data_IF_957477752315
#
_entry.id   IF_957477752315
#
_cell.length_a   1.000
_cell.length_b   1.000
_cell.length_c   1.000
_cell.angle_alpha   90.00
_cell.angle_beta   90.00
_cell.angle_gamma   90.00
#
_symmetry.space_group_name_H-M   'P 1'
#
loop_
_entity.id
_entity.type
_entity.pdbx_description
1 polymer ?
#
# COMPACT_ATOMS: atom_id res chain seq x y z
N UNK A 1 24.22 -10.71 -16.02
CA UNK A 1 23.63 -9.13 -16.10
C UNK A 1 22.43 -9.53 -14.86
N UNK A 2 22.07 -8.11 -14.10
CA UNK A 2 21.35 -8.74 -13.34
C UNK A 2 20.02 -8.32 -14.28
N UNK A 3 19.05 -9.63 -13.93
CA UNK A 3 18.09 -10.22 -14.38
C UNK A 3 16.39 -9.18 -13.62
N UNK A 4 16.94 -8.40 -12.70
CA UNK A 4 15.50 -7.41 -12.47
C UNK A 4 16.07 -5.85 -12.68
N UNK A 5 17.22 -5.70 -13.10
CA UNK A 5 17.21 -4.37 -13.49
C UNK A 5 16.59 -3.28 -14.26
N UNK A 6 15.70 -4.78 -15.34
CA UNK A 6 14.67 -3.81 -16.39
C UNK A 6 13.78 -4.11 -15.44
N UNK A 7 12.81 -4.68 -14.55
CA UNK A 7 11.69 -4.71 -13.54
C UNK A 7 12.10 -3.59 -13.25
N UNK A 8 12.82 -3.13 -12.24
CA UNK A 8 13.01 -1.68 -11.41
C UNK A 8 13.20 -0.89 -12.07
N UNK A 9 13.46 -0.84 -13.29
CA UNK A 9 14.07 0.61 -14.35
C UNK A 9 12.58 1.01 -14.74
N UNK A 10 11.35 -0.14 -14.62
CA UNK A 10 10.15 0.74 -15.55
C UNK A 10 8.90 0.72 -14.19
N UNK A 11 9.16 -0.06 -12.49
CA UNK A 11 8.58 0.21 -11.69
C UNK A 11 9.34 1.98 -11.16
N UNK A 12 10.52 2.39 -11.33
CA UNK A 12 10.82 3.57 -11.41
C UNK A 12 10.33 4.52 -12.59
N UNK A 13 10.17 4.45 -13.76
CA UNK A 13 9.71 4.85 -14.77
C UNK A 13 7.93 5.86 -14.13
N UNK A 14 7.52 4.53 -13.73
CA UNK A 14 6.12 4.24 -13.16
C UNK A 14 5.84 5.50 -12.63
N UNK A 15 6.44 5.41 -11.20
CA UNK A 15 6.67 6.15 -10.02
C UNK A 15 6.85 7.96 -10.59
N UNK A 16 7.98 7.67 -11.28
CA UNK A 16 8.37 9.12 -11.56
C UNK A 16 7.44 9.73 -12.75
N UNK A 17 6.75 9.73 -13.11
CA UNK A 17 5.35 9.73 -14.33
C UNK A 17 4.05 10.56 -13.37
N UNK A 18 4.04 10.16 -12.05
CA UNK A 18 3.28 10.81 -10.88
C UNK A 18 2.16 9.88 -10.92
N UNK A 19 2.03 8.81 -11.58
CA UNK A 19 1.05 8.19 -11.58
C UNK A 19 -0.17 7.44 -10.21
N UNK A 20 1.33 7.10 -9.37
CA UNK A 20 1.21 6.60 -8.21
C UNK A 20 1.20 7.88 -7.15
N UNK A 21 0.77 8.99 -7.32
CA UNK A 21 0.67 10.13 -6.12
C UNK A 21 -0.89 10.31 -6.04
N UNK A 22 -1.24 10.62 -6.98
CA UNK A 22 -3.29 10.63 -6.64
C UNK A 22 -3.54 9.91 -5.38
N UNK A 23 -5.19 9.97 -5.43
CA UNK A 23 -5.30 9.18 -3.82
C UNK A 23 -6.44 8.81 -4.47
N UNK A 24 -7.15 8.61 -5.72
CA UNK A 24 -8.07 7.96 -6.37
C UNK A 24 -7.14 6.69 -7.46
N UNK A 25 -5.71 6.73 -7.47
CA UNK A 25 -4.97 5.48 -7.99
C UNK A 25 -4.39 4.99 -6.95
N UNK A 26 -4.27 5.27 -5.50
CA UNK A 26 -4.07 4.13 -4.45
C UNK A 26 -5.54 3.96 -3.89
N UNK A 27 -6.32 4.31 -3.54
CA UNK A 27 -8.30 3.77 -3.57
C UNK A 27 -8.00 2.61 -4.70
N UNK A 28 -7.96 2.74 -5.65
CA UNK A 28 -7.94 1.78 -6.92
C UNK A 28 -7.63 0.44 -7.00
N UNK A 29 -6.29 0.86 -6.25
CA UNK A 29 -5.03 -0.09 -6.10
C UNK A 29 -5.53 -0.96 -5.00
N UNK A 30 -5.82 -0.38 -3.52
CA UNK A 30 -6.34 -1.04 -2.17
C UNK A 30 -7.83 -1.65 -2.45
N UNK A 31 -8.66 -1.58 -3.52
CA UNK A 31 -9.69 -2.07 -3.91
C UNK A 31 -9.51 -2.93 -4.72
N UNK A 32 -8.39 -3.05 -5.16
CA UNK A 32 -7.94 -4.27 -6.59
C UNK A 32 -7.36 -5.55 -5.21
N UNK A 33 -6.73 -5.09 -4.50
CA UNK A 33 -6.16 -6.32 -3.65
C UNK A 33 -7.52 -6.54 -3.03
N UNK A 34 -8.27 -5.46 -2.27
CA UNK A 34 -9.89 -6.87 -2.05
C UNK A 34 -10.00 -7.52 -3.17
N UNK A 35 -10.34 -7.30 -3.86
CA UNK A 35 -10.72 -8.25 -5.34
C UNK A 35 -10.52 -9.63 -5.18
N UNK A 36 -8.79 -9.03 -5.44
CA UNK A 36 -7.96 -10.11 -5.05
C UNK A 36 -8.10 -11.10 -4.46
N UNK A 37 -7.70 -10.82 -2.88
CA UNK A 37 -8.41 -11.44 -1.56
C UNK A 37 -9.39 -12.82 -1.36
N UNK A 38 -10.57 -11.84 -1.79
CA UNK A 38 -11.56 -12.72 -2.58
C UNK A 38 -11.53 -13.27 -3.72
N UNK A 39 -11.37 -12.88 -4.82
CA UNK A 39 -11.14 -14.28 -6.13
C UNK A 39 -10.05 -14.94 -5.83
N UNK A 40 -9.09 -15.11 -5.24
CA UNK A 40 -8.05 -16.07 -5.06
C UNK A 40 -8.06 -16.53 -4.08
N UNK A 41 -8.81 -16.19 -3.21
CA UNK A 41 -9.11 -17.12 -1.23
C UNK A 41 -8.78 -18.67 -1.58
N UNK A 42 -9.57 -19.38 -2.58
CA UNK A 42 -9.16 -20.50 -2.62
C UNK A 42 -7.64 -21.14 -3.02
N UNK A 43 -7.00 -20.36 -3.97
CA UNK A 43 -5.87 -20.49 -4.78
C UNK A 43 -5.02 -20.45 -3.65
N UNK A 44 -5.12 -19.11 -2.66
CA UNK A 44 -4.27 -19.05 -1.24
C UNK A 44 -4.22 -19.97 -0.66
N UNK A 45 -5.56 -20.47 0.06
CA UNK A 45 -5.50 -21.82 1.17
C UNK A 45 -4.70 -23.23 0.73
N UNK A 46 -4.63 -23.42 -0.80
CA UNK A 46 -4.22 -24.23 -1.64
C UNK A 46 -2.77 -24.34 -1.74
N UNK A 47 -2.25 -22.86 -1.92
CA UNK A 47 -0.64 -22.87 -1.74
C UNK A 47 -0.19 -22.79 -0.38
N UNK A 48 -1.04 -22.33 0.53
CA UNK A 48 -0.76 -21.72 2.25
C UNK A 48 -0.14 -24.07 2.41
N UNK A 49 -1.51 -24.73 2.55
CA UNK A 49 -1.37 -26.44 2.69
C UNK A 49 -0.31 -26.57 1.99
N UNK A 50 -0.21 -27.22 0.90
CA UNK A 50 0.83 -27.53 0.15
C UNK A 50 2.17 -26.93 0.57
N UNK A 51 3.10 -26.13 0.64
CA UNK A 51 4.13 -25.42 0.55
C UNK A 51 4.04 -25.36 2.86
N UNK A 52 3.26 -24.92 3.28
CA UNK A 52 3.49 -24.82 4.67
C UNK A 52 2.66 -25.72 5.79
N UNK A 53 1.55 -26.59 5.05
CA UNK A 53 1.03 -27.64 5.36
C UNK A 53 0.16 -27.06 6.49
N UNK A 54 -0.51 -25.49 6.09
CA UNK A 54 -1.15 -24.80 7.47
C UNK A 54 -2.87 -25.29 7.33
N UNK A 55 -3.84 -25.70 8.04
CA UNK A 55 -5.22 -26.02 7.71
C UNK A 55 -5.77 -24.62 7.10
N UNK A 56 -6.99 -24.81 6.40
CA UNK A 56 -7.88 -23.68 6.00
C UNK A 56 -8.24 -22.62 6.79
N UNK A 57 -8.56 -23.33 8.01
CA UNK A 57 -9.15 -22.07 8.96
C UNK A 57 -8.13 -20.95 9.31
N UNK A 58 -7.29 -21.60 10.06
CA UNK A 58 -5.77 -20.89 10.49
C UNK A 58 -5.69 -20.09 9.19
N UNK A 59 -5.20 -20.75 8.02
CA UNK A 59 -4.99 -19.52 7.26
C UNK A 59 -6.15 -18.30 7.14
N UNK A 60 -7.07 -18.86 6.38
CA UNK A 60 -8.44 -17.82 6.66
C UNK A 60 -8.39 -16.66 8.11
N UNK A 61 -8.05 -16.89 8.84
CA UNK A 61 -7.88 -16.06 10.37
C UNK A 61 -6.77 -15.45 10.00
N UNK A 62 -5.09 -15.63 10.16
CA UNK A 62 -4.05 -15.35 10.03
C UNK A 62 -3.60 -14.46 9.25
N UNK A 63 -4.12 -15.06 7.59
CA UNK A 63 -3.63 -14.37 6.70
C UNK A 63 -4.53 -13.48 5.83
N UNK A 64 -5.69 -14.20 5.42
CA UNK A 64 -6.68 -13.49 4.38
C UNK A 64 -7.27 -11.91 5.25
N UNK A 65 -8.04 -12.81 6.59
CA UNK A 65 -9.01 -11.44 7.24
C UNK A 65 -7.69 -10.64 7.50
N UNK A 66 -6.71 -10.99 8.42
CA UNK A 66 -6.02 -9.96 9.13
C UNK A 66 -5.49 -8.60 8.02
N UNK A 67 -5.08 -9.74 6.89
CA UNK A 67 -4.93 -8.41 5.44
C UNK A 67 -6.30 -7.55 4.57
N UNK A 68 -7.43 -8.62 4.52
CA UNK A 68 -8.39 -7.57 4.82
C UNK A 68 -8.33 -6.46 5.90
N UNK A 69 -8.75 -7.09 7.24
CA UNK A 69 -8.78 -5.81 8.13
C UNK A 69 -7.91 -4.73 8.09
N UNK A 70 -6.83 -4.70 7.44
CA UNK A 70 -5.59 -3.81 7.72
C UNK A 70 -6.05 -3.49 6.43
N UNK A 71 -6.40 -3.18 5.25
CA UNK A 71 -7.14 -2.96 3.92
C UNK A 71 -7.62 -2.06 4.28
N UNK A 72 -9.09 -2.69 5.25
CA UNK A 72 -10.17 -1.79 5.15
C UNK A 72 -9.53 -0.38 6.33
N UNK A 73 -8.88 -1.22 7.07
CA UNK A 73 -7.99 0.35 7.63
C UNK A 73 -7.71 1.36 6.99
N UNK A 74 -6.86 0.51 5.98
CA UNK A 74 -6.39 1.80 5.13
C UNK A 74 -7.44 2.30 4.21
N UNK A 75 -8.34 1.93 3.57
CA UNK A 75 -9.18 2.68 2.73
C UNK A 75 -9.81 3.83 3.71
N UNK A 76 -10.59 3.36 4.24
CA UNK A 76 -11.00 4.22 6.08
C UNK A 76 -10.07 5.82 6.59
N UNK A 77 -8.90 5.49 6.55
CA UNK A 77 -8.14 6.67 6.63
C UNK A 77 -7.08 7.19 5.56
N UNK A 78 -7.06 6.39 4.97
CA UNK A 78 -6.03 7.33 3.82
C UNK A 78 -6.43 8.63 3.22
N UNK A 79 -7.21 9.05 3.07
CA UNK A 79 -7.39 10.50 2.66
C UNK A 79 -7.14 11.59 3.77
N UNK A 80 -7.42 11.09 5.36
CA UNK A 80 -6.52 11.38 6.88
C UNK A 80 -5.36 11.56 6.22
N UNK A 81 -4.67 10.66 6.32
CA UNK A 81 -3.46 10.24 6.05
C UNK A 81 -2.67 11.12 5.21
N UNK A 82 -3.16 11.48 3.76
CA UNK A 82 -2.74 12.15 2.83
C UNK A 82 -2.69 13.39 2.78
N UNK A 83 -3.68 14.07 3.67
CA UNK A 83 -3.68 15.90 4.21
C UNK A 83 -2.65 16.09 4.16
N UNK A 84 -2.34 17.42 3.73
CA UNK A 84 -0.84 18.49 4.40
C UNK A 84 -1.56 18.89 6.11
N UNK A 85 -0.69 18.75 6.71
CA UNK A 85 -0.66 18.85 8.12
C UNK A 85 0.11 20.88 8.45
N UNK A 86 -1.15 21.30 8.69
CA UNK A 86 -0.80 22.68 9.15
C UNK A 86 -0.47 23.15 10.15
N UNK A 87 0.93 23.62 10.22
CA UNK A 87 1.65 23.92 11.48
C UNK A 87 1.84 25.17 12.42
N UNK A 88 1.70 24.96 13.22
CA UNK A 88 1.56 26.40 14.52
C UNK A 88 2.64 27.66 13.68
N UNK A 89 1.98 28.90 13.76
CA UNK A 89 2.84 29.73 13.22
C UNK A 89 3.28 30.92 14.31
N UNK A 90 4.40 31.50 14.11
CA UNK A 90 4.90 32.63 14.89
C UNK A 90 4.33 33.87 14.09
N UNK A 91 4.27 35.01 15.04
CA UNK A 91 4.67 36.21 14.91
C UNK A 91 5.26 36.47 13.30
N UNK A 92 6.61 36.48 13.06
CA UNK A 92 7.03 36.94 12.23
C UNK A 92 6.94 35.47 10.90
N UNK A 93 5.92 34.69 11.44
CA UNK A 93 5.36 33.65 10.07
C UNK A 93 4.24 33.92 9.84
N UNK A 94 3.52 34.75 10.58
CA UNK A 94 1.56 34.55 10.54
C UNK A 94 1.30 35.35 9.17
N UNK A 95 1.74 35.81 8.08
CA UNK A 95 1.75 35.90 6.56
C UNK A 95 1.99 34.89 5.75
N UNK A 96 2.80 33.70 6.16
CA UNK A 96 3.12 32.91 5.33
C UNK A 96 2.37 31.40 5.66
N UNK A 97 2.41 30.85 4.27
CA UNK A 97 1.66 29.48 4.74
C UNK A 97 2.86 28.11 5.16
N UNK A 98 2.44 27.73 5.73
CA UNK A 98 3.38 26.43 6.71
C UNK A 98 2.73 24.94 6.68
N UNK A 99 2.79 23.83 6.44
CA UNK A 99 2.18 22.76 6.49
C UNK A 99 3.36 21.66 6.16
N UNK A 100 3.01 20.28 6.54
CA UNK A 100 3.67 19.15 6.06
C UNK A 100 3.16 18.41 5.50
N UNK A 101 3.71 18.35 3.78
CA UNK A 101 3.14 17.37 3.02
C UNK A 101 3.95 16.19 3.26
N UNK A 102 2.60 14.97 3.21
CA UNK A 102 2.83 13.87 3.12
C UNK A 102 3.35 13.20 1.74
N UNK A 103 4.45 12.83 1.41
CA UNK A 103 4.57 12.58 -0.39
C UNK A 103 5.73 11.16 -0.11
N UNK A 104 4.95 10.22 -1.17
CA UNK A 104 5.61 8.98 -1.26
C UNK A 104 7.20 8.99 -1.28
N UNK A 105 7.84 8.07 -0.73
CA UNK A 105 9.69 8.33 -1.15
C UNK A 105 9.51 7.79 -2.35
N UNK A 106 9.62 6.65 -3.03
CA UNK A 106 10.00 6.00 -4.17
C UNK A 106 9.00 4.45 -4.35
N UNK A 107 9.99 3.69 -5.16
CA UNK A 107 9.99 2.66 -5.44
C UNK A 107 10.44 1.56 -4.36
N UNK A 108 9.62 0.89 -3.55
CA UNK A 108 9.91 0.20 -2.28
C UNK A 108 10.21 -1.14 -2.49
N UNK A 109 11.30 -1.87 -1.66
CA UNK A 109 11.48 -3.03 -1.56
C UNK A 109 10.76 -3.68 -0.53
N UNK A 110 9.86 -5.03 -0.26
CA UNK A 110 9.04 -5.64 0.44
C UNK A 110 10.21 -7.03 0.55
N UNK A 111 10.87 -7.79 1.34
CA UNK A 111 11.31 -9.23 1.31
C UNK A 111 10.28 -9.89 2.67
N UNK A 112 9.51 -10.83 2.29
CA UNK A 112 8.82 -11.67 2.83
C UNK A 112 9.99 -12.70 3.95
N UNK A 113 9.78 -13.64 4.96
CA UNK A 113 10.57 -14.72 5.47
C UNK A 113 9.67 -15.96 4.60
#
# INVERSE_FOLDING_TARGET
MNPHAELVSCLRAAWLSGKTRPMEYRVAQLEALGHFLDEKKQDILEATASDMGKPPFEVELSEISICRSELNHALNNLGTWMKDEHVEKNWATQLDSAFIRKDPYRVVLIIGP
#
